data_IF_573752772231
#
_entry.id   IF_573752772231
#
_cell.length_a   1.000
_cell.length_b   1.000
_cell.length_c   1.000
_cell.angle_alpha   90.00
_cell.angle_beta   90.00
_cell.angle_gamma   90.00
#
_symmetry.space_group_name_H-M   'P 1'
#
loop_
_entity.id
_entity.type
_entity.pdbx_description
1 polymer ?
#
# COMPACT_ATOMS: atom_id res chain seq x y z
N UNK A 1 -7.29 0.76 -19.55
CA UNK A 1 -6.46 -0.48 -19.22
C UNK A 1 -5.81 0.53 -18.83
N UNK A 2 -5.46 0.01 -17.05
CA UNK A 2 -4.05 0.41 -15.88
C UNK A 2 -2.84 0.16 -17.40
N UNK A 3 -2.07 1.17 -17.13
CA UNK A 3 -0.60 0.98 -17.53
C UNK A 3 0.17 0.21 -16.19
N UNK A 4 0.81 -0.49 -16.33
CA UNK A 4 1.40 -1.41 -15.69
C UNK A 4 2.86 -0.51 -14.96
N UNK A 5 3.20 0.26 -16.16
CA UNK A 5 4.34 1.14 -16.07
C UNK A 5 4.34 2.61 -14.85
N UNK A 6 2.60 2.55 -14.82
CA UNK A 6 2.69 3.80 -14.13
C UNK A 6 1.68 3.10 -12.69
N UNK A 7 1.53 2.23 -12.42
CA UNK A 7 0.61 0.95 -11.45
C UNK A 7 1.60 1.17 -10.09
N UNK A 8 1.07 1.24 -9.03
CA UNK A 8 1.69 1.39 -7.53
C UNK A 8 0.66 0.00 -6.62
N UNK A 9 0.92 -0.57 -6.78
CA UNK A 9 0.40 -1.76 -6.11
C UNK A 9 0.66 -1.61 -4.06
N UNK A 10 -0.60 -1.95 -3.51
CA UNK A 10 -1.03 -2.37 -2.25
C UNK A 10 -1.73 -2.71 -1.59
N UNK A 11 -1.26 -3.87 -0.25
CA UNK A 11 -2.68 -4.42 0.29
C UNK A 11 -3.30 -3.84 1.21
N UNK A 12 -4.70 -3.96 1.13
CA UNK A 12 -6.34 -3.78 1.41
C UNK A 12 -6.89 -3.21 0.24
N UNK A 13 -7.31 -2.48 0.28
CA UNK A 13 -8.93 -1.73 -0.09
C UNK A 13 -8.86 -0.29 -0.06
N UNK A 14 -9.66 0.43 -1.66
CA UNK A 14 -9.51 1.98 -1.63
C UNK A 14 -10.31 2.41 -0.36
N UNK A 15 -9.27 3.60 -0.57
CA UNK A 15 -9.23 4.36 0.69
C UNK A 15 -8.61 4.07 2.41
N UNK A 16 -8.02 3.05 2.02
CA UNK A 16 -7.12 2.47 3.05
C UNK A 16 -5.90 3.37 3.62
N UNK A 17 -5.74 3.58 4.50
CA UNK A 17 -4.24 4.42 4.71
C UNK A 17 -2.55 3.70 3.86
N UNK A 18 -3.08 2.56 3.34
CA UNK A 18 -1.86 1.99 2.09
C UNK A 18 -2.19 3.07 0.67
N UNK A 19 -3.63 2.95 0.47
CA UNK A 19 -3.80 3.60 -0.73
C UNK A 19 -3.43 5.09 -0.34
N UNK A 20 -3.68 5.80 0.95
CA UNK A 20 -3.51 6.92 1.09
C UNK A 20 -2.13 7.33 1.33
N UNK A 21 -1.06 6.88 1.67
CA UNK A 21 0.37 6.64 1.20
C UNK A 21 0.62 6.48 0.10
N UNK A 22 0.29 5.45 -1.03
CA UNK A 22 0.64 5.41 -2.78
C UNK A 22 0.15 6.85 -3.15
N UNK A 23 -0.87 7.53 -3.07
CA UNK A 23 -1.70 8.77 -3.62
C UNK A 23 -0.17 10.01 -3.16
N UNK A 24 -0.54 9.99 -1.70
CA UNK A 24 0.71 10.89 -1.02
C UNK A 24 1.97 11.07 -1.39
N UNK A 25 2.67 9.82 -1.71
CA UNK A 25 4.33 9.55 -2.13
C UNK A 25 4.04 9.48 -3.71
N UNK A 26 3.18 9.04 -4.44
CA UNK A 26 3.08 9.30 -5.70
C UNK A 26 1.55 9.62 -6.39
N UNK A 27 1.84 10.95 -6.24
CA UNK A 27 0.31 11.67 -7.01
C UNK A 27 -0.25 10.80 -8.30
N UNK A 28 1.02 10.53 -9.47
CA UNK A 28 0.66 10.71 -10.83
C UNK A 28 0.47 9.53 -11.12
N UNK A 29 0.62 8.59 -9.95
CA UNK A 29 0.40 6.89 -10.35
C UNK A 29 -0.91 6.49 -9.97
N UNK A 30 -1.05 5.13 -10.86
CA UNK A 30 -2.70 4.81 -10.46
C UNK A 30 -2.90 3.51 -9.09
N UNK A 31 -2.98 3.88 -8.20
CA UNK A 31 -3.15 3.03 -7.14
C UNK A 31 -4.10 1.48 -7.52
N UNK A 32 -3.62 0.15 -7.02
CA UNK A 32 -3.72 -1.03 -7.11
C UNK A 32 -3.85 -1.40 -5.82
N UNK A 33 -5.35 -1.93 -5.42
CA UNK A 33 -5.62 -2.56 -4.11
C UNK A 33 -5.45 -4.47 -4.93
N UNK A 34 -4.75 -4.92 -3.61
CA UNK A 34 -4.64 -6.40 -3.16
C UNK A 34 -5.21 -7.00 -1.95
N UNK A 35 -5.42 -8.15 -2.15
CA UNK A 35 -5.97 -9.05 -0.97
C UNK A 35 -5.29 -9.60 0.43
N UNK A 36 -3.77 -9.90 -0.30
CA UNK A 36 -2.16 -9.96 0.61
C UNK A 36 -1.22 -9.35 0.51
N UNK A 37 -0.11 -9.48 1.16
CA UNK A 37 1.04 -8.64 0.45
C UNK A 37 2.02 -10.04 -0.27
N UNK A 38 1.78 -11.07 -0.34
CA UNK A 38 2.21 -11.69 -1.37
C UNK A 38 1.39 -11.33 -2.82
N UNK A 39 0.22 -11.48 -2.86
CA UNK A 39 -0.71 -10.67 -4.28
C UNK A 39 0.40 -9.11 -4.18
N UNK A 40 0.26 -8.69 -3.70
CA UNK A 40 1.40 -7.34 -4.01
C UNK A 40 2.75 -7.32 -4.15
N UNK A 41 3.55 -8.28 -4.16
CA UNK A 41 4.56 -8.65 -4.44
C UNK A 41 4.57 -9.18 -5.89
N UNK A 42 4.23 -9.98 -6.29
CA UNK A 42 3.74 -10.62 -6.75
C UNK A 42 3.23 -9.64 -8.16
N UNK A 43 2.34 -8.82 -7.85
CA UNK A 43 1.53 -7.81 -9.04
C UNK A 43 3.37 -7.16 -9.29
N UNK A 44 4.12 -6.56 -8.82
CA UNK A 44 5.61 -6.21 -8.75
C UNK A 44 6.26 -7.27 -9.41
N UNK A 45 6.32 -8.55 -9.43
CA UNK A 45 7.29 -9.75 -9.54
C UNK A 45 6.56 -9.85 -11.18
N UNK A 46 5.45 -9.93 -11.67
CA UNK A 46 4.87 -10.02 -12.61
C UNK A 46 4.71 -9.11 -13.43
N UNK A 47 4.88 -7.45 -13.29
CA UNK A 47 4.43 -6.61 -13.89
C UNK A 47 3.51 -5.85 -14.32
N UNK A 48 2.61 -6.55 -13.14
CA UNK A 48 1.38 -6.19 -13.19
C UNK A 48 1.36 -4.54 -12.31
N UNK A 49 2.57 -4.37 -11.55
CA UNK A 49 2.91 -2.92 -11.47
C UNK A 49 4.20 -2.83 -11.39
N UNK A 50 4.19 -1.16 -11.28
CA UNK A 50 5.74 -0.67 -11.40
C UNK A 50 6.10 -0.75 -9.96
N UNK A 51 5.34 -0.76 -8.72
CA UNK A 51 6.21 -0.37 -7.54
C UNK A 51 4.66 -1.38 -6.29
N UNK A 52 5.38 -1.24 -5.39
CA UNK A 52 4.76 -1.83 -4.21
C UNK A 52 4.78 -0.95 -3.15
N UNK A 53 3.57 -0.31 -2.33
CA UNK A 53 3.32 0.24 -0.89
C UNK A 53 3.48 -0.81 0.07
N UNK A 54 4.17 -0.67 0.82
CA UNK A 54 4.36 -1.63 1.80
C UNK A 54 4.51 -1.19 3.47
N UNK A 55 3.57 -0.77 4.32
CA UNK A 55 3.56 -0.69 5.60
C UNK A 55 4.57 -1.55 6.35
N UNK A 56 5.70 -1.04 6.53
CA UNK A 56 6.64 -2.06 7.75
C UNK A 56 6.31 -1.81 9.09
N UNK A 57 5.78 -0.58 9.84
CA UNK A 57 5.70 -0.22 10.73
C UNK A 57 4.71 1.00 11.02
N UNK A 58 4.22 0.67 12.60
CA UNK A 58 3.13 1.50 12.73
C UNK A 58 3.34 2.09 14.34
N UNK A 59 3.50 3.75 14.93
CA UNK A 59 4.19 3.77 16.11
C UNK A 59 2.73 3.34 17.24
N UNK A 60 1.25 3.03 16.64
CA UNK A 60 0.64 2.67 18.02
C UNK A 60 0.93 0.78 17.92
N UNK A 61 0.67 0.25 17.05
CA UNK A 61 0.63 -0.89 16.69
C UNK A 61 1.48 -2.29 16.36
N UNK A 62 2.92 -1.61 16.61
CA UNK A 62 4.01 -1.89 16.05
C UNK A 62 4.64 -2.11 14.70
N UNK A 63 5.32 -3.33 14.71
CA UNK A 63 5.80 -4.13 13.33
C UNK A 63 4.82 -4.61 12.79
N UNK A 64 4.80 -4.38 11.15
CA UNK A 64 3.75 -5.40 10.61
C UNK A 64 3.99 -6.63 10.70
N UNK A 65 4.22 -8.03 11.51
CA UNK A 65 4.81 -8.91 11.85
C UNK A 65 5.13 -9.53 10.39
N UNK A 66 4.15 -9.81 9.82
CA UNK A 66 4.11 -10.78 8.40
C UNK A 66 5.38 -10.26 7.43
N UNK A 67 5.89 -8.78 7.12
CA UNK A 67 6.51 -7.93 6.03
C UNK A 67 7.75 -8.54 6.42
N UNK A 68 8.54 -8.69 7.87
CA UNK A 68 9.84 -8.60 7.81
C UNK A 68 10.20 -9.92 7.56
N UNK A 69 8.76 -11.23 7.09
CA UNK A 69 9.27 -12.55 6.99
C UNK A 69 9.17 -12.17 5.22
N UNK A 70 8.38 -12.06 4.97
CA UNK A 70 8.12 -11.93 3.26
C UNK A 70 9.19 -11.02 2.30
N UNK A 71 9.43 -9.73 2.94
CA UNK A 71 10.50 -8.65 2.22
C UNK A 71 11.69 -9.84 1.39
N UNK A 72 12.31 -10.33 2.61
CA UNK A 72 13.79 -10.97 2.36
C UNK A 72 13.35 -11.69 1.03
N UNK A 73 11.96 -12.24 1.26
CA UNK A 73 12.32 -13.61 0.24
C UNK A 73 11.27 -13.06 -1.09
N UNK A 74 10.90 -12.01 -1.13
CA UNK A 74 10.27 -11.15 -2.23
C UNK A 74 10.69 -11.18 -3.20
N UNK A 75 11.91 -10.91 -3.86
CA UNK A 75 12.67 -10.80 -4.36
C UNK A 75 12.95 -9.52 -4.89
N UNK A 76 12.05 -8.86 -4.30
CA UNK A 76 12.52 -6.93 -4.80
C UNK A 76 13.21 -5.96 -3.74
N UNK A 77 13.62 -4.70 -4.32
CA UNK A 77 14.16 -3.73 -3.89
C UNK A 77 13.99 -2.79 -2.89
N UNK A 78 14.23 -2.30 -1.86
CA UNK A 78 13.43 -1.59 -1.31
C UNK A 78 14.39 -0.33 -1.55
N UNK A 79 13.43 1.25 -2.52
CA UNK A 79 13.85 2.45 -2.93
C UNK A 79 13.86 3.28 -2.84
N UNK A 80 12.55 3.22 -1.44
CA UNK A 80 12.48 4.61 -0.91
C UNK A 80 11.73 4.60 0.35
N UNK A 81 11.22 5.52 1.08
CA UNK A 81 10.43 5.32 2.83
C UNK A 81 9.43 6.21 2.14
N UNK A 82 8.17 6.34 3.04
CA UNK A 82 7.36 7.14 3.32
C UNK A 82 6.47 7.07 4.55
N UNK A 83 6.11 8.32 5.32
CA UNK A 83 5.58 8.53 6.53
C UNK A 83 4.46 8.91 6.36
N UNK A 84 3.48 8.12 7.03
CA UNK A 84 1.84 8.17 6.70
C UNK A 84 1.18 8.59 7.99
N UNK A 85 0.86 9.66 8.20
CA UNK A 85 0.21 10.57 9.53
C UNK A 85 -1.35 9.32 9.41
N UNK A 86 -1.44 8.70 10.58
CA UNK A 86 -3.10 8.09 10.89
C UNK A 86 -3.84 9.19 11.74
N UNK A 87 -4.87 9.58 11.08
CA UNK A 87 -5.84 10.24 11.20
C UNK A 87 -7.25 9.43 11.05
N UNK A 88 -7.84 9.00 12.38
CA UNK A 88 -9.00 8.10 12.56
C UNK A 88 -10.11 9.23 12.62
N UNK A 89 -11.05 9.06 11.72
CA UNK A 89 -12.14 10.11 10.84
C UNK A 89 -13.58 9.11 11.64
N UNK A 90 -14.25 9.99 12.57
CA UNK A 90 -15.50 9.50 12.57
C UNK A 90 -16.67 9.81 11.67
N UNK A 91 -17.14 8.98 10.59
CA UNK A 91 -18.16 9.24 9.84
C UNK A 91 -19.58 8.90 10.10
N UNK A 92 -20.79 9.55 9.80
CA UNK A 92 -21.75 9.52 10.02
C UNK A 92 -22.59 9.69 8.04
N UNK A 93 -23.90 9.02 8.16
CA UNK A 93 -24.47 9.09 7.04
C UNK A 93 -25.14 10.74 6.74
N UNK A 94 -25.04 11.34 5.58
CA UNK A 94 -25.56 12.51 5.63
C UNK A 94 -26.85 12.64 6.13
N UNK A 95 -27.24 13.64 7.29
CA UNK A 95 -28.34 13.97 8.29
C UNK A 95 -28.30 13.22 9.34
N UNK A 96 -27.55 12.32 10.01
CA UNK A 96 -27.67 11.71 10.84
C UNK A 96 -27.00 12.51 12.39
N UNK A 97 -27.94 12.47 12.75
CA UNK A 97 -27.82 13.14 14.39
C UNK A 97 -27.35 12.15 15.17
#
# INVERSE_FOLDING_TARGET
MFDPKNTLAFQGSPGAYSDMACRSAYPEMTTLANRSFEDTFDAVRTGNAALAMIPIENSVAGRVADIHHLLPDSGLHIIAEHFQRVNHHLLGVAGTE
#
